data_IF_380890388142
#
_entry.id   IF_380890388142
#
_cell.length_a   1.000
_cell.length_b   1.000
_cell.length_c   1.000
_cell.angle_alpha   90.00
_cell.angle_beta   90.00
_cell.angle_gamma   90.00
#
_symmetry.space_group_name_H-M   'P 1'
#
loop_
_entity.id
_entity.type
_entity.pdbx_description
1 polymer ?
#
# COMPACT_ATOMS: atom_id res chain seq x y z
N UNK A 1 -33.64 46.12 31.82
CA UNK A 1 -32.96 46.46 30.68
C UNK A 1 -33.10 45.71 29.55
N UNK A 2 -33.80 45.90 28.49
CA UNK A 2 -34.62 45.04 27.56
C UNK A 2 -33.06 45.30 26.28
N UNK A 3 -31.96 44.34 26.03
CA UNK A 3 -31.03 44.39 25.10
C UNK A 3 -31.68 44.14 23.65
N UNK A 4 -31.80 45.76 22.55
CA UNK A 4 -32.15 45.58 21.78
C UNK A 4 -31.22 44.82 20.71
N UNK A 5 -31.72 43.15 20.19
CA UNK A 5 -30.89 42.51 19.37
C UNK A 5 -31.14 43.33 17.93
N UNK A 6 -29.62 43.53 17.64
CA UNK A 6 -29.85 44.04 16.13
C UNK A 6 -29.51 42.77 15.03
N UNK A 7 -30.36 43.21 13.77
CA UNK A 7 -30.45 41.80 13.17
C UNK A 7 -29.44 42.20 12.09
N UNK A 8 -29.07 41.16 11.41
CA UNK A 8 -28.10 41.61 10.12
C UNK A 8 -28.59 42.07 9.41
N UNK A 9 -28.51 42.84 7.86
CA UNK A 9 -29.03 43.61 7.35
C UNK A 9 -28.72 43.24 5.93
N UNK A 10 -30.06 42.98 5.01
CA UNK A 10 -29.76 42.05 3.61
C UNK A 10 -28.71 42.02 3.11
N UNK A 11 -27.70 43.14 2.81
CA UNK A 11 -26.92 43.50 1.63
C UNK A 11 -25.37 43.09 2.66
N UNK A 12 -25.44 43.04 4.17
CA UNK A 12 -24.28 42.16 4.87
C UNK A 12 -24.09 40.89 4.51
N UNK A 13 -25.63 40.26 4.55
CA UNK A 13 -25.87 38.53 4.17
C UNK A 13 -25.16 38.50 2.59
N UNK A 14 -25.34 39.22 1.57
CA UNK A 14 -24.54 39.20 0.56
C UNK A 14 -23.36 39.30 0.20
N UNK A 15 -22.69 40.37 0.86
CA UNK A 15 -21.33 40.74 1.05
C UNK A 15 -20.22 38.80 1.47
N UNK A 16 -21.24 39.13 2.58
CA UNK A 16 -20.15 37.32 3.13
C UNK A 16 -20.84 36.67 2.22
N UNK A 17 -21.73 35.94 1.65
CA UNK A 17 -21.49 34.69 0.82
C UNK A 17 -21.04 35.07 -0.43
N UNK A 18 -20.96 36.61 -1.08
CA UNK A 18 -19.95 36.76 -2.39
C UNK A 18 -18.66 36.70 -1.78
N UNK A 19 -17.81 36.70 -0.95
CA UNK A 19 -16.40 36.76 -0.28
C UNK A 19 -16.66 35.01 0.33
N UNK A 20 -17.66 34.49 0.59
CA UNK A 20 -17.51 32.80 1.13
C UNK A 20 -17.36 31.96 -0.22
N UNK A 21 -18.00 32.57 -1.60
CA UNK A 21 -17.82 32.06 -2.85
C UNK A 21 -16.71 32.29 -3.49
N UNK A 22 -16.42 32.92 -3.52
CA UNK A 22 -14.53 33.49 -3.74
C UNK A 22 -13.87 32.52 -3.26
N UNK A 23 -13.69 32.33 -1.75
CA UNK A 23 -12.59 31.59 -1.64
C UNK A 23 -13.12 30.22 -1.63
N UNK A 24 -14.19 29.75 -2.02
CA UNK A 24 -14.55 28.16 -2.06
C UNK A 24 -14.19 27.69 -3.60
N UNK A 25 -14.03 28.37 -4.31
CA UNK A 25 -13.62 28.25 -6.03
C UNK A 25 -12.40 28.19 -5.72
N UNK A 26 -11.13 29.09 -4.45
CA UNK A 26 -9.53 28.54 -4.73
C UNK A 26 -9.31 27.54 -3.97
N UNK A 27 -9.90 26.80 -3.01
CA UNK A 27 -10.17 26.11 -1.89
C UNK A 27 -10.37 24.85 -2.50
N UNK A 28 -11.31 24.73 -3.15
CA UNK A 28 -11.61 23.24 -3.42
C UNK A 28 -10.77 22.60 -4.78
N UNK A 29 -10.15 23.06 -5.06
CA UNK A 29 -9.09 22.05 -6.23
C UNK A 29 -7.88 21.93 -5.50
N UNK A 30 -7.18 22.12 -4.35
CA UNK A 30 -6.41 22.26 -3.45
C UNK A 30 -6.62 21.03 -2.45
N UNK A 31 -8.21 21.25 -2.39
CA UNK A 31 -8.68 19.78 -1.30
C UNK A 31 -8.66 18.64 -1.68
N UNK A 32 -8.89 18.55 -3.02
CA UNK A 32 -8.59 17.31 -3.79
C UNK A 32 -7.83 16.89 -3.76
N UNK A 33 -6.47 17.64 -3.92
CA UNK A 33 -5.01 17.18 -3.70
C UNK A 33 -4.46 16.24 -2.36
N UNK A 34 -4.83 17.40 -1.60
CA UNK A 34 -4.59 17.03 -0.20
C UNK A 34 -5.06 15.93 0.31
N UNK A 35 -6.72 15.67 -0.50
CA UNK A 35 -7.12 14.23 -0.07
C UNK A 35 -6.60 12.91 -0.37
N UNK A 36 -6.48 13.17 -2.47
CA UNK A 36 -5.63 12.36 -3.05
C UNK A 36 -4.03 11.95 -1.87
N UNK A 37 -3.31 12.75 -2.26
CA UNK A 37 -1.89 12.34 -0.91
C UNK A 37 -2.29 11.75 0.08
N UNK A 38 -3.64 12.33 0.86
CA UNK A 38 -3.60 11.68 2.48
C UNK A 38 -4.15 10.19 1.93
N UNK A 39 -5.14 9.62 0.93
CA UNK A 39 -5.39 8.82 0.61
C UNK A 39 -3.64 7.35 0.38
N UNK A 40 -3.00 8.16 -0.55
CA UNK A 40 -1.82 7.33 -0.46
C UNK A 40 -0.75 7.39 0.33
N UNK A 41 -0.68 8.14 1.31
CA UNK A 41 -0.02 8.17 2.40
C UNK A 41 -0.73 7.01 3.77
N UNK A 42 -2.12 7.24 3.63
CA UNK A 42 -3.25 6.16 4.72
C UNK A 42 -2.78 4.89 4.10
N UNK A 43 -2.80 4.42 3.09
CA UNK A 43 -2.31 3.17 2.73
C UNK A 43 -1.16 2.83 2.33
N UNK A 44 0.19 3.84 2.07
CA UNK A 44 1.29 3.22 2.71
C UNK A 44 1.85 2.67 4.25
N UNK A 45 1.04 3.17 5.10
CA UNK A 45 1.21 3.26 6.50
C UNK A 45 0.60 1.98 7.17
N UNK A 46 -0.43 1.91 6.35
CA UNK A 46 -1.81 0.50 6.70
C UNK A 46 -0.63 -0.87 6.44
N UNK A 47 0.38 -1.09 5.04
CA UNK A 47 1.36 -1.87 4.26
C UNK A 47 2.27 -1.99 5.03
N UNK A 48 2.83 -0.33 5.63
CA UNK A 48 3.77 -0.82 6.71
C UNK A 48 4.13 -1.23 8.08
N UNK A 49 2.70 -1.31 8.54
CA UNK A 49 2.02 -1.45 9.82
C UNK A 49 2.29 -3.05 9.31
N UNK A 50 1.35 -3.57 8.92
CA UNK A 50 1.54 -4.73 8.55
C UNK A 50 2.26 -6.17 8.19
N UNK A 51 3.67 -4.80 7.43
CA UNK A 51 4.73 -5.58 7.50
C UNK A 51 5.47 -5.70 8.56
N UNK A 52 5.55 -4.78 9.19
CA UNK A 52 6.34 -4.89 10.78
C UNK A 52 5.53 -5.37 11.27
N UNK A 53 4.42 -5.73 11.63
CA UNK A 53 3.35 -6.57 12.35
C UNK A 53 3.93 -8.15 12.01
N UNK A 54 3.79 -8.95 10.52
CA UNK A 54 4.74 -9.97 10.10
C UNK A 54 5.87 -10.22 10.19
N UNK A 55 6.48 -9.19 10.64
CA UNK A 55 7.81 -9.57 10.96
C UNK A 55 8.28 -9.86 12.19
N UNK A 56 6.84 -9.10 13.07
CA UNK A 56 7.51 -9.21 14.63
C UNK A 56 7.08 -10.34 14.74
N UNK A 57 5.66 -11.13 14.01
CA UNK A 57 5.27 -12.20 14.55
C UNK A 57 5.97 -13.42 13.78
N UNK A 58 6.87 -13.37 13.37
CA UNK A 58 7.66 -14.21 12.10
C UNK A 58 8.81 -15.08 13.41
N UNK A 59 9.51 -13.92 14.10
CA UNK A 59 10.59 -13.76 14.81
C UNK A 59 10.10 -13.94 16.11
N UNK A 60 8.43 -13.73 16.77
CA UNK A 60 8.44 -14.11 18.26
C UNK A 60 7.54 -15.66 18.29
N UNK A 61 6.64 -16.03 16.79
CA UNK A 61 6.53 -17.07 16.58
C UNK A 61 7.60 -18.39 16.70
N UNK A 62 9.04 -18.29 16.48
CA UNK A 62 9.82 -18.63 15.24
C UNK A 62 9.52 -19.43 14.74
N UNK A 63 8.51 -18.89 13.42
CA UNK A 63 7.59 -19.42 12.35
C UNK A 63 8.24 -18.64 11.14
N UNK A 64 8.04 -19.19 9.74
CA UNK A 64 8.09 -18.11 8.54
C UNK A 64 6.53 -17.25 8.43
N UNK A 65 6.46 -16.27 8.11
CA UNK A 65 5.24 -15.56 8.03
C UNK A 65 4.65 -15.42 6.84
N UNK A 66 4.37 -15.55 5.67
CA UNK A 66 4.30 -15.25 4.31
C UNK A 66 2.71 -14.25 4.20
N UNK A 67 3.41 -12.95 3.45
CA UNK A 67 2.34 -12.30 3.03
C UNK A 67 2.06 -12.46 1.52
N UNK A 68 0.37 -12.68 0.89
CA UNK A 68 0.00 -12.94 -0.13
C UNK A 68 -0.94 -11.91 -1.00
N UNK A 69 -1.47 -11.79 -1.99
CA UNK A 69 -2.60 -10.75 -2.18
C UNK A 69 -3.67 -11.44 -2.30
N UNK A 70 -5.05 -10.84 -1.11
CA UNK A 70 -6.18 -11.61 -1.08
C UNK A 70 -7.23 -10.82 -1.80
N UNK A 71 -8.57 -11.60 -2.55
CA UNK A 71 -9.61 -11.64 -2.57
C UNK A 71 -10.42 -11.00 -1.57
N UNK A 72 -10.58 -9.86 -1.76
CA UNK A 72 -11.59 -9.19 -0.19
C UNK A 72 -13.00 -9.40 -0.70
N UNK A 73 -14.01 -9.91 0.11
CA UNK A 73 -15.40 -10.18 -0.33
C UNK A 73 -15.96 -9.20 0.34
N UNK A 74 -17.42 -8.83 -0.86
CA UNK A 74 -18.41 -7.86 -0.08
C UNK A 74 -18.88 -7.77 1.31
N UNK A 75 -18.53 -8.68 2.47
CA UNK A 75 -18.51 -8.71 3.83
C UNK A 75 -17.13 -7.97 4.19
N UNK A 76 -16.55 -7.83 3.48
CA UNK A 76 -14.96 -7.27 3.96
C UNK A 76 -14.41 -8.22 4.86
N UNK A 77 -14.22 -9.52 4.36
CA UNK A 77 -13.66 -10.48 4.97
C UNK A 77 -12.51 -11.25 3.57
N UNK A 78 -11.69 -11.98 3.67
CA UNK A 78 -10.59 -12.58 2.21
C UNK A 78 -10.95 -13.72 2.33
N UNK A 79 -10.80 -14.26 0.86
CA UNK A 79 -11.19 -15.67 0.71
C UNK A 79 -9.65 -16.14 0.46
N UNK A 80 -8.69 -16.41 1.04
CA UNK A 80 -7.09 -16.90 0.80
C UNK A 80 -6.79 -16.47 -0.24
N UNK A 81 -5.19 -16.47 -0.63
CA UNK A 81 -4.47 -16.04 -1.24
C UNK A 81 -4.96 -16.29 -2.68
N UNK A 82 -4.67 -15.40 -3.47
CA UNK A 82 -5.01 -15.34 -4.96
C UNK A 82 -3.58 -15.69 -5.77
N UNK A 83 -4.40 -17.09 -6.27
CA UNK A 83 -2.88 -17.84 -6.98
C UNK A 83 -2.81 -17.62 -8.63
N UNK A 84 -3.21 -16.96 -9.15
CA UNK A 84 -3.79 -16.27 -10.61
C UNK A 84 -3.67 -15.05 -10.82
N UNK A 85 -2.67 -14.55 -11.63
CA UNK A 85 -2.63 -13.65 -12.29
C UNK A 85 -3.92 -13.06 -13.23
N UNK A 86 -4.89 -13.80 -13.56
CA UNK A 86 -6.14 -13.32 -14.31
C UNK A 86 -7.24 -13.57 -13.23
N UNK A 87 -7.42 -13.27 -11.66
CA UNK A 87 -8.63 -12.58 -10.97
C UNK A 87 -8.72 -11.56 -11.30
N UNK A 88 -10.18 -11.97 -11.97
CA UNK A 88 -11.28 -10.48 -12.27
C UNK A 88 -11.56 -9.83 -10.79
N UNK A 89 -10.95 -9.99 -9.90
CA UNK A 89 -11.49 -8.70 -8.88
C UNK A 89 -10.79 -7.58 -8.38
N UNK A 90 -11.76 -6.19 -8.40
CA UNK A 90 -11.18 -5.20 -8.19
C UNK A 90 -11.19 -5.21 -6.61
N UNK A 91 -11.64 -5.76 -5.48
CA UNK A 91 -11.20 -5.26 -4.59
C UNK A 91 -10.14 -6.55 -3.98
N UNK A 92 -8.80 -5.58 -3.43
CA UNK A 92 -7.72 -6.56 -2.97
C UNK A 92 -7.18 -5.91 -1.94
N UNK A 93 -6.63 -7.12 -1.38
CA UNK A 93 -5.52 -6.95 -0.12
C UNK A 93 -4.48 -7.62 0.08
N UNK A 94 -4.21 -7.35 1.36
CA UNK A 94 -2.95 -8.22 1.59
C UNK A 94 -3.34 -9.01 2.82
N UNK A 95 -3.15 -10.24 3.00
CA UNK A 95 -2.70 -11.31 3.83
C UNK A 95 -1.30 -11.54 4.48
N UNK A 96 -1.09 -11.26 5.85
CA UNK A 96 -0.24 -11.78 6.73
C UNK A 96 -0.47 -13.29 7.37
N UNK A 97 0.55 -14.52 6.95
CA UNK A 97 -0.07 -15.72 7.68
C UNK A 97 0.88 -16.48 7.98
N UNK A 98 0.71 -17.22 9.31
CA UNK A 98 1.98 -18.13 9.50
C UNK A 98 1.72 -19.36 9.16
N UNK A 99 2.70 -20.25 8.42
CA UNK A 99 2.58 -21.17 8.04
C UNK A 99 3.58 -21.77 8.80
N UNK A 100 2.38 -23.27 9.29
CA UNK A 100 3.41 -24.11 10.11
C UNK A 100 3.34 -25.75 9.67
N UNK A 101 3.17 -26.23 8.39
CA UNK A 101 3.25 -26.99 7.78
C UNK A 101 4.74 -27.08 6.82
N UNK A 102 4.89 -25.51 6.12
CA UNK A 102 6.23 -24.98 5.85
C UNK A 102 6.05 -25.04 4.11
N UNK A 103 4.56 -25.43 3.72
CA UNK A 103 3.93 -25.85 2.29
C UNK A 103 3.77 -24.21 1.52
N UNK A 104 4.19 -23.21 1.80
CA UNK A 104 3.74 -22.08 1.10
C UNK A 104 2.77 -21.47 0.70
N UNK A 105 1.58 -22.10 1.22
CA UNK A 105 0.59 -21.73 0.49
C UNK A 105 -0.56 -21.68 1.51
N UNK A 106 -1.46 -20.78 1.72
CA UNK A 106 -2.29 -20.38 2.50
C UNK A 106 -3.53 -21.24 2.38
N UNK A 107 -3.97 -22.05 3.57
CA UNK A 107 -4.88 -22.90 3.46
C UNK A 107 -5.92 -22.62 4.78
N UNK A 108 -6.58 -22.17 4.64
CA UNK A 108 -8.16 -21.92 6.00
C UNK A 108 -8.28 -22.91 6.98
N UNK A 109 -7.27 -23.77 7.28
CA UNK A 109 -7.12 -25.13 8.50
C UNK A 109 -6.41 -24.64 9.75
N UNK A 110 -6.17 -25.50 10.52
CA UNK A 110 -5.33 -25.42 11.83
C UNK A 110 -3.67 -25.12 11.64
N UNK A 111 -3.18 -25.82 10.30
CA UNK A 111 -1.56 -25.89 9.72
C UNK A 111 -1.45 -23.82 9.11
N UNK A 112 -2.26 -23.26 8.94
CA UNK A 112 -2.28 -21.91 8.36
C UNK A 112 -2.50 -20.79 9.42
N UNK A 113 -2.14 -20.02 10.25
CA UNK A 113 -2.78 -19.04 11.26
C UNK A 113 -2.96 -17.85 10.14
N UNK A 114 -3.99 -17.51 9.68
CA UNK A 114 -4.43 -15.81 9.79
C UNK A 114 -4.12 -15.08 10.88
N UNK A 115 -2.84 -14.03 10.66
CA UNK A 115 -2.47 -13.07 11.75
C UNK A 115 -3.30 -11.71 11.45
N UNK A 116 -3.12 -11.20 10.26
CA UNK A 116 -3.91 -10.21 9.73
C UNK A 116 -4.10 -9.81 8.40
N UNK A 117 -5.02 -8.93 7.73
CA UNK A 117 -5.12 -8.70 6.62
C UNK A 117 -5.27 -6.71 6.45
N UNK A 118 -5.13 -6.48 5.34
CA UNK A 118 -5.64 -5.44 5.11
C UNK A 118 -6.06 -4.82 3.80
N UNK A 119 -7.42 -4.05 3.61
CA UNK A 119 -7.95 -3.87 2.34
C UNK A 119 -6.92 -2.64 1.68
N UNK A 120 -6.28 -2.97 0.40
CA UNK A 120 -5.63 -1.97 -0.40
C UNK A 120 -6.49 -1.25 -1.42
N UNK A 121 -6.99 -1.73 -2.00
CA UNK A 121 -8.30 -1.34 -2.90
C UNK A 121 -9.83 -1.75 -2.30
N UNK A 122 -10.29 -1.33 -2.46
CA UNK A 122 -12.08 -1.42 -2.11
C UNK A 122 -12.89 -0.78 -3.89
N UNK A 123 -13.95 -1.21 -3.45
CA UNK A 123 -14.54 -0.60 -5.24
C UNK A 123 -14.31 0.30 -5.63
N UNK A 124 -13.67 1.33 -5.35
CA UNK A 124 -13.03 2.60 -6.07
C UNK A 124 -11.59 3.20 -6.78
N UNK A 125 -11.09 1.66 -6.48
CA UNK A 125 -9.54 1.64 -7.08
C UNK A 125 -9.06 3.29 -7.24
N UNK A 126 -9.33 3.85 -6.35
CA UNK A 126 -7.98 5.18 -6.35
C UNK A 126 -6.87 5.45 -6.48
N UNK A 127 -6.47 4.32 -5.54
CA UNK A 127 -4.59 4.15 -5.29
C UNK A 127 -4.23 3.33 -6.60
N UNK A 128 -2.81 3.88 -7.30
CA UNK A 128 -1.94 3.20 -8.51
C UNK A 128 -1.32 3.00 -7.27
N UNK A 129 -0.73 1.59 -7.25
CA UNK A 129 0.80 1.05 -7.15
C UNK A 129 1.81 0.12 -7.25
N UNK A 130 2.99 0.37 -7.34
CA UNK A 130 4.23 0.37 -8.31
C UNK A 130 4.99 -0.32 -6.91
N UNK A 131 5.67 -2.03 -7.78
CA UNK A 131 6.67 -2.58 -6.64
C UNK A 131 7.64 -2.43 -7.60
N UNK A 132 8.82 -2.20 -7.03
CA UNK A 132 10.01 -2.32 -7.87
C UNK A 132 11.19 -2.55 -6.86
N UNK A 133 11.86 -3.77 -7.58
CA UNK A 133 13.37 -3.97 -6.65
C UNK A 133 14.21 -3.39 -7.26
N UNK A 134 14.78 -3.04 -6.39
CA UNK A 134 16.36 -2.35 -5.98
C UNK A 134 17.66 -2.60 -5.71
N UNK A 135 18.33 -3.69 -6.22
CA UNK A 135 19.34 -4.23 -6.22
C UNK A 135 20.43 -3.41 -5.49
N UNK A 136 21.32 -4.30 -4.27
CA UNK A 136 22.28 -3.40 -3.60
C UNK A 136 23.55 -3.31 -4.50
N UNK A 137 23.63 -3.68 -5.79
CA UNK A 137 25.00 -4.29 -7.21
C UNK A 137 24.29 -4.05 -8.61
N UNK A 138 25.23 -3.60 -9.44
CA UNK A 138 24.85 -3.43 -10.36
C UNK A 138 24.56 -4.57 -11.36
N UNK A 139 24.12 -5.01 -10.76
CA UNK A 139 24.21 -7.04 -12.08
C UNK A 139 23.05 -7.52 -11.76
N UNK A 140 21.77 -6.90 -11.67
CA UNK A 140 20.52 -8.15 -11.49
C UNK A 140 19.54 -6.93 -11.84
N UNK A 141 18.78 -7.60 -12.96
CA UNK A 141 17.82 -6.82 -13.50
C UNK A 141 16.56 -6.69 -12.30
N UNK A 142 16.23 -5.06 -12.68
CA UNK A 142 15.02 -4.83 -11.46
C UNK A 142 13.67 -5.18 -11.40
N UNK A 143 13.18 -6.02 -11.11
CA UNK A 143 11.69 -6.93 -11.12
C UNK A 143 11.19 -5.36 -10.65
N UNK A 144 9.62 -5.47 -11.40
CA UNK A 144 8.84 -4.56 -11.68
C UNK A 144 7.64 -4.96 -11.69
N UNK A 145 6.64 -4.70 -10.84
CA UNK A 145 5.10 -4.63 -10.73
C UNK A 145 4.28 -3.46 -10.31
N UNK A 146 3.21 -3.64 -11.18
CA UNK A 146 2.20 -2.69 -10.95
C UNK A 146 1.05 -3.32 -10.36
N UNK A 147 0.98 -4.88 -10.55
CA UNK A 147 -0.19 -5.65 -10.04
C UNK A 147 -0.22 -5.78 -8.59
N UNK A 148 -0.61 -5.63 -7.45
CA UNK A 148 -0.72 -5.76 -6.29
C UNK A 148 -0.83 -7.62 -6.13
N UNK A 149 -1.40 -8.04 -7.16
CA UNK A 149 -1.68 -9.60 -7.21
C UNK A 149 -0.58 -10.38 -7.67
N UNK A 150 0.78 -10.04 -8.05
CA UNK A 150 1.80 -10.21 -7.86
C UNK A 150 2.80 -10.51 -7.19
N UNK A 151 2.48 -10.32 -5.76
CA UNK A 151 3.81 -9.66 -4.86
C UNK A 151 3.20 -10.55 -3.68
N UNK A 152 4.28 -11.38 -3.70
CA UNK A 152 4.53 -12.37 -2.64
C UNK A 152 5.75 -11.89 -1.66
N UNK A 153 5.83 -11.79 -0.12
CA UNK A 153 6.95 -11.99 0.33
C UNK A 153 7.06 -12.75 1.50
N UNK A 154 7.97 -12.96 2.52
CA UNK A 154 8.34 -13.81 3.11
C UNK A 154 9.24 -13.03 4.52
N UNK A 155 8.79 -13.50 5.60
CA UNK A 155 9.49 -13.07 6.66
C UNK A 155 10.03 -14.33 7.58
N UNK A 156 11.13 -14.56 7.51
CA UNK A 156 11.98 -15.58 8.10
C UNK A 156 11.75 -15.27 9.86
N UNK A 157 12.39 -16.57 10.48
CA UNK A 157 12.07 -16.28 12.36
C UNK A 157 13.31 -15.48 12.74
N UNK A 158 14.51 -15.07 11.82
CA UNK A 158 15.97 -14.00 12.29
C UNK A 158 15.41 -12.80 12.04
N UNK A 159 14.23 -12.46 11.39
CA UNK A 159 13.56 -11.54 10.97
C UNK A 159 13.97 -10.92 9.26
N UNK A 160 14.46 -10.95 8.94
CA UNK A 160 14.78 -11.39 7.07
C UNK A 160 13.85 -11.43 6.56
N UNK A 161 14.01 -11.01 5.09
CA UNK A 161 12.77 -10.38 4.35
C UNK A 161 12.98 -11.43 3.11
N UNK A 162 12.29 -11.67 2.25
CA UNK A 162 12.59 -12.69 1.10
C UNK A 162 11.30 -12.35 0.39
N UNK A 163 11.55 -11.77 -1.09
CA UNK A 163 10.74 -12.11 -2.08
C UNK A 163 10.24 -12.99 -3.42
N UNK A 164 9.41 -13.11 -3.53
CA UNK A 164 9.07 -14.50 -4.84
C UNK A 164 9.37 -13.35 -6.41
N UNK A 165 10.51 -14.42 -6.51
CA UNK A 165 11.25 -13.89 -8.00
C UNK A 165 10.39 -14.20 -8.96
N UNK A 166 10.00 -15.31 -9.07
CA UNK A 166 9.47 -15.70 -10.43
C UNK A 166 8.36 -17.33 -10.00
N UNK A 167 7.03 -16.85 -10.69
CA UNK A 167 6.18 -18.37 -10.77
C UNK A 167 6.02 -18.40 -11.85
N UNK A 168 6.86 -19.06 -12.42
CA UNK A 168 6.99 -19.42 -14.17
C UNK A 168 6.46 -20.90 -14.22
N UNK A 169 6.27 -21.42 -13.40
CA UNK A 169 5.95 -22.93 -13.66
C UNK A 169 4.45 -23.52 -13.48
N UNK A 170 3.89 -22.45 -12.53
CA UNK A 170 2.66 -22.20 -12.18
C UNK A 170 2.40 -23.52 -10.95
N UNK A 171 3.53 -24.20 -11.06
CA UNK A 171 3.39 -25.39 -9.33
C UNK A 171 3.36 -24.39 -8.03
N UNK A 172 2.27 -24.71 -7.74
CA UNK A 172 1.95 -24.55 -6.50
C UNK A 172 2.81 -24.65 -5.23
N UNK A 173 3.25 -25.43 -5.19
CA UNK A 173 4.54 -25.96 -4.25
C UNK A 173 5.65 -26.19 -3.92
N UNK A 174 6.50 -25.18 -5.15
CA UNK A 174 7.45 -24.64 -5.49
C UNK A 174 7.85 -23.12 -5.43
N UNK A 175 7.32 -22.37 -4.81
CA UNK A 175 7.76 -20.82 -4.82
C UNK A 175 9.24 -20.58 -3.96
N UNK A 176 9.64 -20.18 -5.39
CA UNK A 176 11.18 -19.73 -5.34
C UNK A 176 11.21 -18.51 -4.23
N UNK A 177 11.74 -18.29 -3.59
CA UNK A 177 11.79 -16.95 -2.19
C UNK A 177 13.28 -16.52 -2.57
N UNK A 178 13.78 -15.30 -2.78
CA UNK A 178 15.30 -14.85 -2.78
C UNK A 178 15.30 -14.38 -1.51
N UNK A 179 16.58 -13.55 -0.93
CA UNK A 179 16.62 -13.23 0.17
C UNK A 179 16.61 -11.35 -0.64
N UNK A 180 16.17 -10.54 -0.19
CA UNK A 180 16.85 -9.46 -0.51
C UNK A 180 17.96 -8.36 -0.31
N UNK A 181 18.50 -8.63 -1.36
CA UNK A 181 20.15 -8.02 -0.90
C UNK A 181 19.81 -6.44 -1.44
N UNK A 182 18.70 -5.91 -1.49
CA UNK A 182 18.63 -4.79 -1.50
C UNK A 182 17.01 -3.62 -1.05
N UNK A 183 16.64 -2.88 -1.69
CA UNK A 183 15.72 -2.83 -1.15
C UNK A 183 14.33 -3.35 -2.29
N UNK A 184 12.95 -3.54 -1.57
CA UNK A 184 11.98 -2.98 -2.13
C UNK A 184 11.26 -1.92 -2.21
N UNK A 185 10.84 -1.46 -3.05
CA UNK A 185 10.01 0.17 -3.28
C UNK A 185 8.75 -0.10 -3.78
N UNK A 186 8.17 0.27 -3.04
CA UNK A 186 6.58 0.51 -3.44
C UNK A 186 6.41 1.86 -3.11
N UNK A 187 5.73 1.83 -4.31
CA UNK A 187 5.32 3.51 -4.58
C UNK A 187 3.69 3.60 -4.94
N UNK A 188 3.00 4.49 -3.91
CA UNK A 188 1.48 4.48 -4.25
C UNK A 188 1.27 5.92 -4.25
N UNK A 189 0.51 6.14 -5.68
CA UNK A 189 -0.23 7.58 -5.89
C UNK A 189 -1.51 7.41 -6.56
N UNK A 190 -2.18 8.62 -6.93
CA UNK A 190 -3.22 8.50 -7.27
C UNK A 190 -3.85 8.24 -8.74
N UNK A 191 -4.73 7.27 -8.99
CA UNK A 191 -4.37 6.44 -10.19
C UNK A 191 -5.56 7.73 -10.92
N UNK A 192 -5.88 9.12 -10.91
CA UNK A 192 -6.53 9.48 -11.58
C UNK A 192 -5.70 10.92 -11.71
N UNK A 193 -4.76 11.14 -11.06
CA UNK A 193 -3.94 11.96 -11.55
C UNK A 193 -3.39 11.79 -13.14
N UNK A 194 -3.41 12.14 -14.24
CA UNK A 194 -2.98 12.57 -15.75
C UNK A 194 -1.36 12.78 -15.88
N UNK A 195 -0.98 13.82 -15.26
CA UNK A 195 0.66 13.90 -15.28
C UNK A 195 1.27 13.82 -14.52
N UNK A 196 3.14 13.49 -15.09
CA UNK A 196 3.95 12.90 -13.75
C UNK A 196 4.11 13.92 -12.65
N UNK A 197 3.80 14.87 -12.69
CA UNK A 197 4.11 16.12 -12.02
C UNK A 197 3.06 15.99 -10.77
N UNK A 198 1.45 15.95 -11.00
CA UNK A 198 0.68 15.20 -10.17
C UNK A 198 0.66 14.24 -9.64
N UNK A 199 1.29 13.07 -10.36
CA UNK A 199 1.66 11.80 -9.57
C UNK A 199 2.39 11.65 -8.75
N UNK A 200 3.79 12.52 -8.41
CA UNK A 200 5.29 12.60 -8.07
C UNK A 200 4.16 13.74 -6.89
N UNK A 201 3.96 14.75 -6.93
CA UNK A 201 3.14 15.45 -6.23
C UNK A 201 2.02 14.45 -5.09
N UNK A 202 1.20 13.87 -5.33
CA UNK A 202 0.25 13.04 -4.64
C UNK A 202 1.13 11.54 -3.91
N UNK A 203 2.07 11.35 -4.26
CA UNK A 203 2.65 10.06 -4.29
C UNK A 203 3.07 9.82 -2.72
N UNK A 204 3.08 8.54 -2.07
CA UNK A 204 4.34 8.11 -1.25
C UNK A 204 5.04 6.65 -1.18
N UNK A 205 6.11 6.88 -1.12
CA UNK A 205 7.17 5.45 -1.27
C UNK A 205 7.38 5.06 0.08
N UNK A 206 7.66 3.87 0.35
CA UNK A 206 7.94 3.08 1.40
C UNK A 206 8.65 1.91 1.06
N UNK A 207 9.94 1.76 1.39
CA UNK A 207 10.70 1.07 1.42
C UNK A 207 11.34 -0.12 2.18
N UNK A 208 11.47 -1.51 2.04
CA UNK A 208 11.74 -2.81 2.77
C UNK A 208 12.93 -2.93 2.24
N UNK A 209 13.90 -3.48 3.11
CA UNK A 209 15.42 -3.66 3.20
C UNK A 209 15.43 -5.00 3.09
N UNK A 210 16.57 -5.93 3.10
CA UNK A 210 16.82 -7.76 3.44
C UNK A 210 16.77 -7.85 4.77
N UNK A 211 17.03 -7.00 5.66
CA UNK A 211 16.85 -7.14 7.15
C UNK A 211 15.67 -6.99 7.75
N UNK A 212 14.47 -6.57 6.81
CA UNK A 212 12.47 -6.43 7.16
C UNK A 212 12.57 -4.96 7.56
N UNK A 213 13.66 -4.06 8.02
CA UNK A 213 13.53 -2.83 8.07
C UNK A 213 12.70 -2.16 7.03
N UNK A 214 11.34 -1.54 7.67
CA UNK A 214 10.26 -0.63 6.51
C UNK A 214 9.89 0.63 6.90
N UNK A 215 10.60 1.12 6.28
CA UNK A 215 10.80 2.67 6.01
C UNK A 215 9.84 3.49 5.02
N UNK A 216 8.94 4.54 5.69
CA UNK A 216 8.04 5.59 4.63
C UNK A 216 8.60 6.53 4.61
N UNK A 217 8.99 7.17 3.05
CA UNK A 217 10.16 7.99 2.54
C UNK A 217 9.55 9.28 2.89
N UNK A 218 10.00 10.61 3.34
CA UNK A 218 9.94 12.12 3.79
C UNK A 218 9.27 12.54 2.20
N UNK A 219 8.60 13.46 2.42
CA UNK A 219 8.14 14.27 0.75
C UNK A 219 9.09 15.05 0.15
N UNK A 220 10.08 15.58 1.33
CA UNK A 220 11.40 16.10 0.72
C UNK A 220 12.47 15.21 0.95
N UNK A 221 12.59 13.79 0.79
CA UNK A 221 13.63 12.97 0.97
C UNK A 221 14.16 12.67 -0.43
N UNK A 222 15.55 13.54 -0.12
CA UNK A 222 16.31 13.68 -1.87
C UNK A 222 16.81 12.17 -2.12
N UNK A 223 16.67 11.06 -1.15
CA UNK A 223 17.61 10.10 -1.61
C UNK A 223 16.95 9.35 -2.77
N UNK A 224 17.68 8.65 -3.86
CA UNK A 224 16.94 8.09 -5.32
C UNK A 224 16.14 7.47 -5.11
N UNK A 225 16.08 6.25 -3.89
CA UNK A 225 15.26 5.77 -3.89
C UNK A 225 13.97 5.97 -3.74
N UNK A 226 14.14 7.28 -2.55
CA UNK A 226 13.02 7.21 -2.20
C UNK A 226 11.83 8.19 -3.46
N UNK A 227 12.49 8.20 -4.41
CA UNK A 227 12.05 9.05 -5.50
C UNK A 227 10.79 8.91 -6.23
N UNK A 228 9.69 9.58 -6.89
CA UNK A 228 8.72 8.09 -7.38
C UNK A 228 9.17 8.42 -9.09
N UNK A 229 9.08 7.71 -8.98
CA UNK A 229 9.13 7.28 -10.80
C UNK A 229 8.46 6.93 -11.34
N UNK A 230 7.20 7.75 -12.21
CA UNK A 230 6.56 6.93 -13.30
C UNK A 230 6.71 6.45 -14.61
N UNK A 231 5.96 5.36 -14.93
CA UNK A 231 6.23 4.41 -16.06
C UNK A 231 6.36 5.82 -17.38
#
# INVERSE_FOLDING_TARGET
MYQTQKGFTLIELLIVITIAAVMAVIALPNMNQWIASRRAASQAEQIANLLRFARNEAVRRNLPVYICPVKIKSDGSHNGCIHKKNSTSTSIGMLAYADKNENSSYQNDEDDLSIRYIILNGDTEKVEYRFDYIPSGTSRSALSSSDPKEVWWKFLPNGTFEYLIDDKDGDKDKKNYQFSDGHIKISLTDKFATDAETKKARATVLLINGNGHVEICAKNDERKMCEYTSK
#
